data_IF_432093241024
#
_entry.id   IF_432093241024
#
_cell.length_a   1.000
_cell.length_b   1.000
_cell.length_c   1.000
_cell.angle_alpha   90.00
_cell.angle_beta   90.00
_cell.angle_gamma   90.00
#
_symmetry.space_group_name_H-M   'P 1'
#
loop_
_entity.id
_entity.type
_entity.pdbx_description
1 polymer ?
#
# COMPACT_ATOMS: atom_id res chain seq x y z
N UNK A 1 -2.31 -12.72 -3.34
CA UNK A 1 -2.48 -11.10 -3.92
C UNK A 1 -1.18 -10.83 -2.81
N UNK A 2 -0.51 -9.68 -3.43
CA UNK A 2 0.57 -8.74 -1.80
C UNK A 2 0.11 -7.79 -2.31
N UNK A 3 -0.07 -6.68 -1.17
CA UNK A 3 -1.09 -5.45 -0.93
C UNK A 3 0.39 -4.71 -1.50
N UNK A 4 0.08 -3.70 -2.25
CA UNK A 4 1.20 -2.98 -2.94
C UNK A 4 1.70 -1.55 -2.42
N UNK A 5 2.35 -1.26 -1.78
CA UNK A 5 2.68 -0.06 -0.93
C UNK A 5 3.13 1.16 -1.74
N UNK A 6 2.64 2.23 -1.33
CA UNK A 6 2.33 3.58 -2.21
C UNK A 6 2.86 4.87 -1.92
N UNK A 7 3.76 5.67 -1.60
CA UNK A 7 4.08 6.85 -0.99
C UNK A 7 3.48 7.90 -1.38
N UNK A 8 3.13 8.58 -0.27
CA UNK A 8 1.74 9.95 -0.43
C UNK A 8 2.61 10.97 -0.46
N UNK A 9 3.03 11.32 -1.49
CA UNK A 9 4.41 12.69 -1.60
C UNK A 9 3.81 13.61 -1.09
N UNK A 10 2.34 14.11 -1.41
CA UNK A 10 1.45 15.01 -0.21
C UNK A 10 1.71 15.34 0.78
N UNK A 11 1.70 14.16 1.87
CA UNK A 11 2.41 14.30 3.21
C UNK A 11 3.90 14.77 3.21
N UNK A 12 4.27 14.88 2.73
CA UNK A 12 6.07 15.84 2.83
C UNK A 12 5.33 17.70 2.89
N UNK A 13 5.78 17.70 3.98
CA UNK A 13 5.99 19.51 4.24
C UNK A 13 6.83 19.85 5.24
N UNK A 14 7.04 20.77 5.63
CA UNK A 14 8.60 21.20 6.23
C UNK A 14 7.99 20.98 8.19
N UNK A 15 8.97 20.09 8.82
CA UNK A 15 8.66 19.59 10.03
C UNK A 15 9.43 21.31 11.02
N UNK A 16 8.65 21.73 12.24
CA UNK A 16 8.73 22.27 12.88
C UNK A 16 10.48 22.66 13.55
N UNK A 17 10.85 20.92 13.71
CA UNK A 17 12.34 20.72 13.99
C UNK A 17 12.74 19.09 13.30
N UNK A 18 13.89 19.43 13.57
CA UNK A 18 14.69 18.13 13.28
C UNK A 18 14.36 16.84 14.04
N UNK A 19 13.83 17.08 15.13
CA UNK A 19 12.94 16.26 16.72
C UNK A 19 11.62 15.61 15.74
N UNK A 20 11.32 16.25 15.29
CA UNK A 20 9.86 16.47 14.77
C UNK A 20 10.00 15.67 13.37
N UNK A 21 10.73 16.14 12.39
CA UNK A 21 11.21 15.37 11.12
C UNK A 21 11.83 14.03 11.20
N UNK A 22 12.66 14.03 12.44
CA UNK A 22 13.25 12.18 12.51
C UNK A 22 12.12 11.15 12.95
N UNK A 23 10.97 11.66 13.95
CA UNK A 23 9.96 10.94 14.33
C UNK A 23 8.91 10.67 13.31
N UNK A 24 8.76 11.35 11.91
CA UNK A 24 7.78 11.21 11.15
C UNK A 24 8.06 10.46 10.52
N UNK A 25 9.98 10.14 10.08
CA UNK A 25 10.31 9.29 9.29
C UNK A 25 10.51 7.58 9.57
N UNK A 26 10.83 8.03 11.48
CA UNK A 26 11.04 7.10 11.74
C UNK A 26 9.58 5.91 11.75
N UNK A 27 8.41 7.04 12.19
CA UNK A 27 7.18 6.23 12.58
C UNK A 27 6.72 5.46 11.60
N UNK A 28 7.03 6.56 9.86
CA UNK A 28 6.78 6.25 8.88
C UNK A 28 7.30 4.91 8.40
N UNK A 29 8.71 4.99 8.93
CA UNK A 29 9.73 3.32 8.56
C UNK A 29 9.59 2.36 9.58
N UNK A 30 9.09 2.47 10.71
CA UNK A 30 8.46 1.65 11.90
C UNK A 30 7.21 0.91 10.94
N UNK A 31 5.97 1.60 10.93
CA UNK A 31 4.85 0.99 9.99
C UNK A 31 5.28 0.46 8.57
N UNK A 32 6.43 0.75 8.03
CA UNK A 32 6.95 -0.20 6.44
C UNK A 32 7.37 -1.21 6.93
N UNK A 33 8.06 -1.10 7.81
CA UNK A 33 8.57 -2.42 8.52
C UNK A 33 7.56 -3.62 9.00
N UNK A 34 6.91 -3.11 9.74
CA UNK A 34 5.61 -4.00 10.25
C UNK A 34 4.58 -4.64 8.94
N UNK A 35 4.52 -3.75 8.24
CA UNK A 35 3.37 -4.22 6.88
C UNK A 35 4.97 -5.05 5.83
N UNK A 36 6.02 -4.99 5.69
CA UNK A 36 6.78 -6.07 5.16
C UNK A 36 6.73 -7.40 5.91
N UNK A 37 6.99 -7.28 7.09
CA UNK A 37 7.70 -8.53 7.86
C UNK A 37 5.97 -8.84 8.62
N UNK A 38 4.61 -8.39 8.56
CA UNK A 38 3.78 -9.58 8.48
C UNK A 38 3.35 -10.30 7.40
N UNK A 39 3.39 -11.34 7.83
CA UNK A 39 2.95 -12.71 7.48
C UNK A 39 1.78 -13.71 6.95
N UNK A 40 1.35 -14.06 6.10
CA UNK A 40 0.10 -14.65 6.15
C UNK A 40 0.61 -16.29 5.72
N UNK A 41 0.72 -17.66 6.74
CA UNK A 41 0.96 -18.64 6.39
C UNK A 41 2.44 -18.49 5.93
N UNK A 42 3.64 -18.07 6.01
CA UNK A 42 4.89 -17.94 5.81
C UNK A 42 5.03 -16.88 4.20
N UNK A 43 3.43 -16.26 4.15
CA UNK A 43 4.35 -15.54 2.78
C UNK A 43 3.80 -13.94 3.09
N UNK A 44 4.45 -13.27 2.77
CA UNK A 44 4.79 -11.67 2.68
C UNK A 44 3.24 -10.44 2.51
N UNK A 45 2.66 -10.25 2.77
CA UNK A 45 1.38 -9.40 2.31
C UNK A 45 1.92 -8.32 1.80
N UNK A 46 3.01 -7.71 2.06
CA UNK A 46 3.50 -6.73 1.36
C UNK A 46 4.76 -6.75 0.73
N UNK A 47 5.43 -6.41 -0.57
CA UNK A 47 7.07 -6.56 -0.69
C UNK A 47 7.26 -5.24 -0.13
N UNK A 48 9.33 -5.52 -0.35
CA UNK A 48 10.20 -4.11 -0.45
C UNK A 48 10.01 -2.82 -1.01
N UNK A 49 9.21 -3.16 -1.89
CA UNK A 49 9.08 -2.12 -3.06
C UNK A 49 7.88 -1.10 -2.36
N UNK A 50 8.60 0.03 -2.88
CA UNK A 50 7.54 1.35 -2.51
C UNK A 50 6.97 2.10 -3.94
N UNK A 51 6.12 2.70 -4.35
CA UNK A 51 5.68 3.17 -5.42
C UNK A 51 5.97 4.76 -5.26
N UNK A 52 6.62 5.55 -5.82
CA UNK A 52 6.76 6.56 -5.56
C UNK A 52 6.65 7.86 -6.51
N UNK A 53 6.24 9.08 -6.27
CA UNK A 53 6.57 10.16 -7.74
C UNK A 53 7.67 11.14 -7.06
N UNK A 54 7.74 10.56 -6.00
CA UNK A 54 9.38 11.74 -5.83
C UNK A 54 10.45 10.50 -4.67
N UNK A 55 11.96 10.59 -5.23
CA UNK A 55 12.94 9.53 -4.72
C UNK A 55 12.92 10.28 -3.04
N UNK A 56 12.85 9.45 -2.34
CA UNK A 56 13.41 9.29 -0.76
C UNK A 56 14.52 10.04 -0.53
N UNK A 57 15.48 10.31 -1.48
CA UNK A 57 16.94 11.09 -1.25
C UNK A 57 16.76 12.39 -1.49
N UNK A 58 15.56 12.84 -2.28
CA UNK A 58 15.40 14.42 -2.75
C UNK A 58 14.51 14.80 -1.24
N UNK A 59 13.68 14.10 0.09
CA UNK A 59 12.92 14.61 0.81
C UNK A 59 13.74 15.56 1.64
N UNK A 60 13.30 16.60 1.62
CA UNK A 60 14.26 17.28 2.81
C UNK A 60 12.76 17.90 3.90
N UNK A 61 12.70 17.83 5.10
CA UNK A 61 11.74 18.11 6.31
C UNK A 61 12.05 19.31 6.81
N UNK A 62 13.42 19.80 7.24
CA UNK A 62 14.27 21.17 7.47
C UNK A 62 14.84 21.49 6.35
N UNK A 63 15.15 23.03 6.80
CA UNK A 63 16.38 23.55 6.27
C UNK A 63 17.99 22.12 5.69
N UNK A 64 18.43 21.61 6.88
CA UNK A 64 19.37 20.56 7.41
C UNK A 64 19.10 19.42 7.90
N UNK A 65 17.78 18.76 7.40
CA UNK A 65 17.42 17.18 7.88
C UNK A 65 16.59 17.02 6.90
N UNK A 66 16.94 15.98 6.35
CA UNK A 66 15.37 15.07 5.35
C UNK A 66 15.83 13.55 5.59
N UNK A 67 15.93 13.03 4.65
CA UNK A 67 15.63 11.46 4.45
C UNK A 67 17.38 11.07 4.46
N UNK A 68 18.28 11.49 3.71
CA UNK A 68 19.89 11.48 3.41
C UNK A 68 20.67 11.05 5.69
N UNK A 69 19.93 12.54 6.20
CA UNK A 69 20.22 12.86 7.31
C UNK A 69 19.91 12.04 8.34
N UNK A 70 18.33 11.30 8.26
CA UNK A 70 17.87 10.72 8.63
C UNK A 70 18.56 8.70 8.41
N UNK A 71 19.07 8.64 7.76
CA UNK A 71 19.67 7.58 7.26
C UNK A 71 20.91 7.07 8.28
N UNK A 72 21.90 8.44 8.22
CA UNK A 72 22.77 8.66 9.03
C UNK A 72 22.76 8.98 10.70
N UNK A 73 21.69 9.52 10.84
CA UNK A 73 21.31 9.41 12.52
C UNK A 73 21.72 8.44 13.26
N UNK A 74 22.50 8.90 14.31
CA UNK A 74 22.83 8.08 15.63
C UNK A 74 21.72 8.24 16.57
N UNK A 75 20.55 8.66 17.04
CA UNK A 75 19.50 8.15 17.29
C UNK A 75 18.40 7.36 16.51
N UNK A 76 19.06 6.83 15.71
CA UNK A 76 17.67 5.90 14.57
C UNK A 76 18.19 4.98 14.82
N UNK A 77 17.55 3.99 14.71
CA UNK A 77 17.36 2.25 15.07
C UNK A 77 18.32 2.01 13.84
N UNK A 78 19.12 1.15 14.15
CA UNK A 78 20.08 0.38 12.92
C UNK A 78 19.55 -0.52 11.96
N UNK A 79 18.60 -1.04 12.75
CA UNK A 79 17.69 -2.36 12.31
C UNK A 79 16.94 -1.36 10.79
N UNK A 80 16.17 -0.23 11.18
CA UNK A 80 15.07 0.43 10.35
C UNK A 80 15.90 1.31 9.50
N UNK A 81 17.16 1.45 9.52
CA UNK A 81 17.92 2.48 8.72
C UNK A 81 18.06 1.61 7.43
N UNK A 82 18.92 0.40 8.22
CA UNK A 82 19.20 -1.17 7.10
C UNK A 82 17.68 -1.41 6.21
N UNK A 83 16.72 -1.68 6.50
CA UNK A 83 15.29 -1.56 5.77
C UNK A 83 15.43 -0.52 5.18
N UNK A 84 15.69 0.75 5.19
CA UNK A 84 15.68 1.38 3.92
C UNK A 84 16.29 1.75 3.66
N UNK A 85 17.60 1.35 3.21
CA UNK A 85 18.36 1.10 2.50
C UNK A 85 18.31 -0.17 1.80
N UNK A 86 17.58 -0.65 1.92
CA UNK A 86 16.72 -2.00 0.94
C UNK A 86 15.37 -1.99 0.48
N UNK A 87 15.01 -0.41 0.81
CA UNK A 87 13.60 -0.35 -0.53
C UNK A 87 13.84 -0.17 -1.48
N UNK A 88 12.78 -1.04 -2.28
CA UNK A 88 12.83 -0.49 -3.94
C UNK A 88 12.17 0.11 -4.09
N UNK A 89 12.00 1.65 -4.38
CA UNK A 89 11.66 2.96 -4.45
C UNK A 89 11.36 2.31 -5.93
N UNK A 90 9.80 2.57 -6.42
CA UNK A 90 9.79 2.72 -7.67
C UNK A 90 9.21 3.84 -8.32
N UNK A 91 9.62 4.54 -9.35
CA UNK A 91 9.21 5.69 -9.96
C UNK A 91 9.01 5.74 -11.91
N UNK A 92 8.31 6.07 -12.43
CA UNK A 92 7.16 7.15 -11.37
C UNK A 92 5.85 6.21 -11.22
N UNK A 93 5.01 6.85 -10.06
CA UNK A 93 4.59 5.97 -9.17
C UNK A 93 3.40 4.89 -9.77
N UNK A 94 2.58 5.23 -11.25
CA UNK A 94 2.14 4.68 -11.93
C UNK A 94 2.49 4.16 -13.45
N UNK A 95 3.96 3.23 -12.84
CA UNK A 95 4.88 2.46 -13.62
C UNK A 95 4.05 1.32 -13.97
N UNK A 96 3.82 0.44 -13.03
CA UNK A 96 3.62 -0.76 -13.50
C UNK A 96 1.90 -1.18 -13.38
N UNK A 97 1.33 0.36 -13.43
CA UNK A 97 0.19 0.14 -14.04
C UNK A 97 -0.26 -0.23 -15.33
N UNK A 98 0.93 0.58 -15.86
CA UNK A 98 0.96 -0.07 -17.79
C UNK A 98 0.72 -1.60 -17.85
N UNK A 99 1.01 -2.77 -17.06
CA UNK A 99 1.13 -3.98 -17.22
C UNK A 99 -0.57 -4.71 -16.79
N UNK A 100 -1.29 -3.99 -16.60
CA UNK A 100 -2.59 -4.06 -15.78
C UNK A 100 -3.77 -3.12 -16.83
N UNK A 101 -4.04 -3.50 -17.91
CA UNK A 101 -4.52 -2.90 -18.82
C UNK A 101 -6.03 -1.81 -18.29
N UNK A 102 -6.82 -2.67 -17.88
CA UNK A 102 -8.10 -2.18 -16.88
C UNK A 102 -7.42 -1.47 -16.34
N UNK A 103 -6.55 -1.18 -15.53
CA UNK A 103 -6.34 -0.10 -14.45
C UNK A 103 -5.53 1.31 -14.91
N UNK A 104 -4.59 1.00 -15.95
CA UNK A 104 -3.77 1.65 -16.62
C UNK A 104 -5.07 2.48 -17.41
N UNK A 105 -6.36 1.75 -18.20
CA UNK A 105 -7.34 2.94 -19.26
C UNK A 105 -8.30 3.71 -18.10
N UNK A 106 -8.20 3.06 -17.20
CA UNK A 106 -8.90 3.94 -15.56
C UNK A 106 -8.25 5.07 -15.22
N UNK A 107 -7.01 4.89 -15.17
CA UNK A 107 -6.02 5.81 -14.81
C UNK A 107 -5.95 7.10 -15.82
N UNK A 108 -5.46 6.73 -16.74
CA UNK A 108 -5.39 7.91 -18.29
C UNK A 108 -6.44 8.90 -18.32
N UNK A 109 -7.74 7.87 -18.33
CA UNK A 109 -8.91 8.55 -17.91
C UNK A 109 -9.38 9.92 -16.60
N UNK A 110 -8.79 9.17 -15.30
CA UNK A 110 -9.04 10.10 -14.32
C UNK A 110 -8.05 11.01 -13.86
N UNK A 111 -8.72 11.90 -13.27
CA UNK A 111 -7.84 13.06 -12.18
C UNK A 111 -8.42 12.22 -10.83
N UNK A 112 -7.00 12.11 -9.53
CA UNK A 112 -7.63 11.94 -8.39
C UNK A 112 -7.03 13.31 -7.64
N UNK A 113 -8.41 13.96 -6.92
CA UNK A 113 -8.56 14.99 -5.91
C UNK A 113 -8.42 14.81 -4.44
N UNK A 114 -7.99 15.51 -3.39
CA UNK A 114 -8.43 15.36 -2.07
C UNK A 114 -10.07 15.76 -2.25
N UNK A 115 -10.97 15.35 -1.30
CA UNK A 115 -12.12 15.27 -1.09
C UNK A 115 -12.14 17.04 -0.27
N UNK A 116 -11.45 17.18 1.00
CA UNK A 116 -11.21 18.01 1.36
C UNK A 116 -10.96 19.31 1.02
N UNK A 117 -9.96 18.73 -0.20
CA UNK A 117 -9.45 19.94 -0.84
C UNK A 117 -9.43 19.87 -2.34
N UNK A 118 -10.30 19.84 -3.48
CA UNK A 118 -10.62 18.94 -4.50
C UNK A 118 -9.48 20.18 -5.57
N UNK A 119 -8.54 20.87 -5.47
CA UNK A 119 -7.30 21.66 -5.98
C UNK A 119 -6.51 20.97 -6.22
N UNK A 120 -5.98 19.65 -5.02
CA UNK A 120 -4.85 19.14 -4.81
C UNK A 120 -5.08 18.22 -5.70
N UNK A 121 -3.91 17.70 -6.49
CA UNK A 121 -4.42 16.10 -6.85
C UNK A 121 -3.30 15.57 -6.15
N UNK A 122 -4.08 13.95 -6.31
CA UNK A 122 -3.76 12.75 -5.55
C UNK A 122 -3.62 11.88 -6.10
N UNK A 123 -2.51 11.84 -6.96
CA UNK A 123 -2.58 11.03 -8.30
C UNK A 123 -1.79 9.90 -7.02
N UNK A 124 -0.82 9.55 -6.53
CA UNK A 124 -0.59 8.49 -5.24
C UNK A 124 -1.31 7.49 -4.98
N UNK A 125 -2.54 8.74 -4.08
CA UNK A 125 -3.62 7.89 -3.94
C UNK A 125 -4.58 7.49 -4.70
N UNK A 126 -4.52 8.13 -5.84
CA UNK A 126 -5.37 7.30 -6.99
C UNK A 126 -4.93 6.05 -7.46
N UNK A 127 -3.23 5.52 -7.63
CA UNK A 127 -2.38 4.67 -7.92
C UNK A 127 -2.64 3.50 -6.71
N UNK A 128 -2.88 3.61 -5.45
CA UNK A 128 -3.04 2.91 -4.15
C UNK A 128 -4.53 2.30 -3.95
N UNK A 129 -5.78 3.27 -4.77
CA UNK A 129 -6.82 2.51 -4.79
C UNK A 129 -6.76 1.73 -6.57
N UNK A 130 -6.61 2.42 -6.96
CA UNK A 130 -6.43 1.28 -8.81
C UNK A 130 -5.74 -0.13 -8.14
N UNK A 131 -4.52 -0.41 -7.63
CA UNK A 131 -4.08 -1.24 -7.41
C UNK A 131 -4.74 -2.10 -6.42
N UNK A 132 -5.22 -1.68 -5.40
CA UNK A 132 -5.71 -1.95 -4.13
C UNK A 132 -5.02 -1.99 -2.89
N UNK A 133 -3.94 -0.86 -3.10
CA UNK A 133 -2.15 -0.77 -2.42
C UNK A 133 -2.53 -0.52 -0.87
N UNK A 134 -1.68 -0.53 0.04
CA UNK A 134 -1.75 0.73 1.29
C UNK A 134 -0.79 1.77 0.88
N UNK A 135 -1.68 3.49 1.05
CA UNK A 135 -0.85 4.27 1.15
C UNK A 135 0.30 4.51 2.27
N UNK A 136 1.17 5.02 1.96
CA UNK A 136 2.04 4.84 3.11
C UNK A 136 2.15 6.82 3.30
N UNK A 137 2.33 7.64 4.67
CA UNK A 137 2.84 8.98 4.45
C UNK A 137 3.28 9.05 5.76
N UNK A 138 3.86 10.38 5.87
CA UNK A 138 4.68 11.31 7.15
C UNK A 138 3.23 11.28 8.24
N UNK A 139 3.29 11.60 9.32
CA UNK A 139 2.27 12.13 10.13
C UNK A 139 2.34 13.33 10.29
N UNK A 140 2.83 14.25 9.21
CA UNK A 140 3.07 15.52 9.54
C UNK A 140 1.71 16.56 9.58
N UNK A 141 0.41 16.08 9.27
CA UNK A 141 -0.66 16.77 9.32
C UNK A 141 -1.86 15.55 9.95
N UNK A 142 -2.59 16.22 10.80
CA UNK A 142 -3.84 15.27 11.18
C UNK A 142 -4.60 13.99 10.87
N UNK A 143 -4.29 15.04 9.00
CA UNK A 143 -5.43 14.08 7.99
C UNK A 143 -4.34 13.13 7.37
N UNK A 144 -3.29 12.87 7.83
CA UNK A 144 -2.11 11.72 7.07
C UNK A 144 -2.27 10.53 8.43
N UNK A 145 -2.65 11.17 9.45
CA UNK A 145 -2.78 10.40 10.86
C UNK A 145 -4.23 9.53 10.81
N UNK A 146 -5.07 9.50 9.96
CA UNK A 146 -6.23 8.58 10.11
C UNK A 146 -5.89 7.39 8.85
N UNK A 147 -6.52 6.07 9.07
CA UNK A 147 -6.26 4.85 8.72
C UNK A 147 -7.21 4.88 6.85
N UNK A 148 -7.76 6.11 6.49
CA UNK A 148 -8.58 6.14 5.60
C UNK A 148 -8.47 7.93 5.12
N UNK A 149 -8.26 7.90 3.23
CA UNK A 149 -8.22 9.15 3.21
C UNK A 149 -9.06 9.35 1.96
N UNK A 150 -10.09 10.41 2.57
CA UNK A 150 -11.18 10.15 1.16
C UNK A 150 -10.65 11.18 0.23
N UNK A 151 -10.84 10.61 -1.07
CA UNK A 151 -10.23 11.01 -2.02
C UNK A 151 -11.51 11.36 -3.49
N UNK A 152 -11.71 12.23 -4.56
CA UNK A 152 -12.41 11.93 -5.75
C UNK A 152 -11.65 11.86 -6.42
N UNK A 153 -12.33 10.67 -7.49
CA UNK A 153 -11.58 10.28 -9.14
C UNK A 153 -13.01 11.09 -9.68
N UNK A 154 -12.49 11.78 -10.53
CA UNK A 154 -13.12 12.14 -11.61
C UNK A 154 -12.69 11.77 -12.84
N UNK A 155 -14.01 10.97 -13.22
CA UNK A 155 -13.76 10.23 -14.42
C UNK A 155 -14.20 10.82 -15.71
N UNK A 156 -13.42 10.88 -16.57
CA UNK A 156 -13.47 11.52 -18.43
C UNK A 156 -14.07 10.65 -19.25
N UNK A 157 -15.25 10.42 -19.37
CA UNK A 157 -15.36 10.31 -20.61
C UNK A 157 -15.45 10.74 -21.72
N UNK A 158 -14.98 9.76 -23.33
CA UNK A 158 -14.87 10.69 -24.74
C UNK A 158 -15.58 11.05 -25.26
N UNK A 159 -17.31 11.33 -24.31
CA UNK A 159 -18.52 12.22 -25.07
C UNK A 159 -18.72 13.06 -24.30
N UNK A 160 -18.28 13.63 -22.87
CA UNK A 160 -17.97 14.62 -22.48
C UNK A 160 -17.08 15.07 -21.51
N UNK A 161 -16.15 15.37 -22.17
CA UNK A 161 -14.76 16.27 -21.42
C UNK A 161 -15.02 17.32 -21.02
N UNK A 162 -16.51 17.69 -20.65
CA UNK A 162 -16.36 19.08 -19.92
C UNK A 162 -17.02 18.57 -18.48
N UNK A 163 -17.73 17.43 -18.25
CA UNK A 163 -17.85 17.26 -17.07
C UNK A 163 -17.80 15.69 -16.59
N UNK A 164 -16.93 15.71 -15.91
CA UNK A 164 -16.59 14.64 -15.20
C UNK A 164 -17.89 13.80 -14.45
N UNK A 165 -17.53 12.43 -14.37
CA UNK A 165 -18.32 11.60 -13.61
C UNK A 165 -17.63 11.57 -11.72
N UNK A 166 -17.93 12.12 -10.94
CA UNK A 166 -17.56 11.93 -9.66
C UNK A 166 -18.00 10.76 -8.98
N UNK A 167 -16.86 10.09 -8.22
CA UNK A 167 -16.55 9.25 -7.71
C UNK A 167 -16.11 9.14 -6.40
N UNK A 168 -16.45 9.06 -5.34
CA UNK A 168 -16.07 9.37 -3.89
C UNK A 168 -15.66 7.89 -3.82
N UNK A 169 -13.86 7.67 -2.94
CA UNK A 169 -13.34 7.01 -2.53
C UNK A 169 -12.72 7.08 -1.20
N UNK A 170 -12.48 5.53 -0.80
CA UNK A 170 -11.54 5.66 0.73
C UNK A 170 -9.96 4.78 0.66
N UNK A 171 -9.31 5.54 0.58
CA UNK A 171 -7.51 4.51 0.22
C UNK A 171 -7.31 4.82 1.38
N UNK A 172 -6.65 3.32 1.44
CA UNK A 172 -5.94 2.49 3.04
C UNK A 172 -5.27 3.36 2.94
N UNK A 173 -4.32 3.37 4.11
CA UNK A 173 -3.59 4.56 4.35
C UNK A 173 -3.24 4.56 5.78
N UNK A 174 -1.67 4.24 6.26
CA UNK A 174 -0.51 4.42 7.35
C UNK A 174 0.42 5.26 7.51
N UNK A 175 0.96 5.98 8.14
CA UNK A 175 1.63 6.41 8.63
C UNK A 175 1.83 6.45 9.97
N UNK A 176 1.88 5.56 10.83
CA UNK A 176 2.17 5.17 12.30
C UNK A 176 2.05 3.59 12.62
N UNK A 177 2.61 2.87 13.20
CA UNK A 177 2.57 1.49 13.42
C UNK A 177 1.61 0.83 14.03
N UNK A 178 0.65 1.73 14.72
CA UNK A 178 -0.30 1.44 15.34
C UNK A 178 -1.88 1.44 14.30
N UNK A 179 -1.62 1.51 12.61
CA UNK A 179 -2.59 1.89 12.07
C UNK A 179 -2.30 0.68 11.28
N UNK A 180 -1.04 -0.57 11.48
CA UNK A 180 -0.81 -1.43 10.39
C UNK A 180 -1.74 -2.76 10.51
N UNK A 181 -2.52 -2.90 11.91
CA UNK A 181 -3.35 -4.04 12.13
C UNK A 181 -4.83 -3.63 11.28
N UNK A 182 -4.62 -2.26 10.74
CA UNK A 182 -6.27 -1.87 10.55
C UNK A 182 -6.21 -2.20 9.36
N UNK A 183 -5.06 -1.41 8.66
CA UNK A 183 -4.60 -1.66 7.08
C UNK A 183 -4.49 -3.13 6.29
N UNK A 184 -3.87 -3.79 7.07
CA UNK A 184 -3.91 -5.24 6.49
C UNK A 184 -5.33 -5.77 7.07
N UNK A 185 -6.31 -5.54 7.89
CA UNK A 185 -7.55 -5.94 7.38
C UNK A 185 -8.58 -5.49 6.83
N UNK A 186 -8.16 -4.43 6.45
CA UNK A 186 -9.21 -3.78 5.45
C UNK A 186 -8.75 -4.50 3.97
N UNK A 187 -7.74 -4.24 3.78
CA UNK A 187 -7.10 -5.08 2.82
C UNK A 187 -7.72 -6.11 2.67
N UNK A 188 -7.06 -7.63 3.91
CA UNK A 188 -8.10 -8.41 3.73
C UNK A 188 -9.37 -8.89 3.10
N UNK A 189 -10.27 -7.51 4.17
CA UNK A 189 -11.65 -7.24 3.97
C UNK A 189 -11.91 -7.51 2.36
N UNK A 190 -11.24 -6.25 1.36
CA UNK A 190 -11.13 -5.70 0.19
C UNK A 190 -10.98 -6.81 -0.79
N UNK A 191 -10.01 -7.68 -0.60
CA UNK A 191 -9.60 -8.97 -1.21
C UNK A 191 -10.69 -9.97 -1.08
N UNK A 192 -11.22 -10.09 -0.25
CA UNK A 192 -12.33 -11.76 0.05
C UNK A 192 -13.33 -10.91 -0.65
N UNK A 193 -14.13 -9.28 -1.08
CA UNK A 193 -15.26 -9.22 -1.88
C UNK A 193 -14.86 -9.37 -3.53
N UNK A 194 -13.81 -9.48 -3.63
CA UNK A 194 -13.07 -9.58 -5.30
C UNK A 194 -13.14 -10.70 -5.38
N UNK A 195 -12.75 -11.82 -4.67
CA UNK A 195 -13.18 -13.84 -5.17
C UNK A 195 -14.13 -13.53 -5.88
N UNK A 196 -14.65 -13.75 -7.18
CA UNK A 196 -15.96 -14.38 -7.94
C UNK A 196 -15.47 -15.92 -7.85
N UNK A 197 -14.95 -16.56 -8.09
CA UNK A 197 -15.09 -18.28 -7.74
C UNK A 197 -14.08 -18.72 -7.30
N UNK A 198 -14.82 -20.55 -7.07
CA UNK A 198 -13.78 -21.42 -6.29
C UNK A 198 -12.74 -21.46 -6.41
N UNK A 199 -11.81 -21.60 -7.58
CA UNK A 199 -10.39 -21.48 -7.98
C UNK A 199 -9.81 -20.38 -6.89
N UNK A 200 -10.52 -18.94 -7.70
CA UNK A 200 -9.87 -18.21 -6.38
C UNK A 200 -9.96 -17.65 -5.20
N UNK A 201 -10.91 -18.31 -4.56
CA UNK A 201 -11.14 -18.96 -3.20
C UNK A 201 -9.66 -19.25 -2.39
N UNK A 202 -10.07 -20.68 -3.14
CA UNK A 202 -8.54 -21.69 -2.48
C UNK A 202 -7.38 -20.91 -2.71
N UNK A 203 -7.20 -20.27 -3.94
CA UNK A 203 -6.06 -19.63 -3.85
C UNK A 203 -5.48 -18.49 -2.95
N UNK A 204 -6.37 -17.88 -2.50
CA UNK A 204 -6.41 -16.91 -1.44
C UNK A 204 -6.99 -17.20 -0.23
N UNK A 205 -7.16 -18.31 0.16
CA UNK A 205 -7.84 -19.18 1.32
C UNK A 205 -7.42 -18.58 2.54
N UNK A 206 -5.64 -18.79 2.50
CA UNK A 206 -5.08 -18.78 3.77
C UNK A 206 -4.96 -17.13 3.98
N UNK A 207 -4.70 -16.58 2.99
CA UNK A 207 -5.00 -14.68 2.99
C UNK A 207 -5.77 -14.39 3.87
N UNK A 208 -6.91 -14.91 3.06
CA UNK A 208 -8.55 -14.33 3.84
C UNK A 208 -8.94 -14.63 4.97
N UNK A 209 -8.60 -16.13 5.34
CA UNK A 209 -8.91 -16.93 6.41
C UNK A 209 -7.85 -17.27 7.34
N UNK A 210 -6.90 -16.29 7.31
CA UNK A 210 -5.78 -16.51 8.60
C UNK A 210 -5.77 -17.61 9.37
N UNK A 211 -7.61 -17.54 10.48
CA UNK A 211 -7.74 -18.51 11.41
C UNK A 211 -8.40 -19.50 11.59
N UNK A 212 -8.59 -19.73 9.57
CA UNK A 212 -9.79 -21.13 9.19
C UNK A 212 -8.90 -22.73 8.88
N UNK A 213 -8.64 -23.72 9.40
CA UNK A 213 -8.09 -24.44 8.79
C UNK A 213 -8.97 -24.82 7.80
N UNK A 214 -8.19 -25.59 6.63
CA UNK A 214 -9.32 -26.77 5.55
C UNK A 214 -9.44 -27.99 6.40
N UNK A 215 -10.97 -27.99 6.66
CA UNK A 215 -11.96 -29.28 6.58
C UNK A 215 -11.05 -30.85 5.89
N UNK A 216 -10.36 -31.56 6.77
CA UNK A 216 -9.23 -32.65 6.46
C UNK A 216 -9.81 -33.14 5.37
N UNK A 217 -11.54 -33.33 5.25
CA UNK A 217 -12.11 -34.13 4.12
C UNK A 217 -11.95 -33.53 3.11
N UNK A 218 -12.08 -32.10 3.20
CA UNK A 218 -11.83 -31.09 1.44
C UNK A 218 -10.22 -31.57 0.87
N UNK A 219 -9.60 -31.39 2.06
CA UNK A 219 -8.00 -31.67 1.42
C UNK A 219 -7.87 -32.92 0.94
N UNK A 220 -8.59 -34.09 1.22
CA UNK A 220 -8.35 -35.64 0.99
C UNK A 220 -9.02 -35.91 -0.48
N UNK A 221 -10.43 -35.14 -1.04
CA UNK A 221 -11.11 -35.22 -2.25
C UNK A 221 -10.62 -34.20 -3.37
N UNK A 222 -10.40 -32.98 -2.90
CA UNK A 222 -10.37 -31.82 -3.92
C UNK A 222 -8.96 -31.75 -4.51
N UNK A 223 -8.08 -31.28 -3.34
CA UNK A 223 -6.73 -30.88 -3.57
C UNK A 223 -6.15 -32.23 -4.72
N UNK A 224 -6.42 -33.32 -4.79
CA UNK A 224 -5.51 -33.93 -6.03
C UNK A 224 -6.23 -33.88 -7.15
N UNK A 225 -7.23 -33.06 -7.97
CA UNK A 225 -7.64 -32.77 -9.10
C UNK A 225 -7.57 -31.58 -9.49
N UNK A 226 -6.84 -30.49 -9.00
CA UNK A 226 -6.52 -29.21 -9.09
C UNK A 226 -5.30 -29.13 -10.27
N UNK A 227 -5.58 -28.74 -11.45
CA UNK A 227 -4.51 -28.53 -12.39
C UNK A 227 -3.14 -28.76 -12.41
N UNK A 228 -2.59 -27.67 -11.59
CA UNK A 228 -1.44 -27.74 -11.20
C UNK A 228 -0.48 -27.72 -9.38
N UNK A 229 0.28 -28.85 -9.79
CA UNK A 229 0.30 -29.62 -8.74
C UNK A 229 2.09 -29.40 -8.17
N UNK A 230 2.52 -27.56 -8.53
CA UNK A 230 4.15 -27.51 -8.39
C UNK A 230 4.37 -27.26 -6.89
N UNK A 231 3.10 -27.14 -6.22
CA UNK A 231 3.19 -26.01 -5.02
C UNK A 231 2.54 -26.83 -3.27
N UNK A 232 2.56 -28.19 -3.39
CA UNK A 232 1.86 -28.58 -2.38
C UNK A 232 3.35 -29.68 -1.95
N UNK A 233 3.84 -29.73 -0.99
CA UNK A 233 4.47 -30.58 -0.52
C UNK A 233 3.78 -31.23 0.82
N UNK A 234 3.67 -32.46 1.06
CA UNK A 234 3.30 -32.81 2.23
C UNK A 234 3.77 -32.44 3.61
N UNK A 235 2.98 -31.87 4.23
CA UNK A 235 3.73 -32.01 6.00
C UNK A 235 3.32 -33.07 6.57
N UNK A 236 4.53 -34.16 7.15
CA UNK A 236 4.25 -34.88 7.37
C UNK A 236 4.90 -34.70 8.97
N UNK A 237 3.98 -34.76 9.78
CA UNK A 237 4.52 -34.61 11.56
C UNK A 237 5.39 -36.11 12.15
#
# INVERSE_FOLDING_TARGET
>A
MEAELVFNDLSITTAPSEEIARKWLTDMMEAVADLIDEEINGKPICNRAIRTNRDFYDIDLTEDYGYIEWLEDAQVDQVLQRLAHQLDARSPVEQDLKTEVKAYDEFLGSEFVLKQTPKIEATALGVALLHDGIAISLASEPRWCQSKIEIVQKLYEEADAEKPHKINHKVRQVSHPDQVDFAIRDWQHSLSQKIKNVSELIEQWETVFSHLDWCEEYEQKMLPHLPNKKTLRPFIR
#
